data_IF_103257587314
#
_entry.id   IF_103257587314
#
_cell.length_a   1.000
_cell.length_b   1.000
_cell.length_c   1.000
_cell.angle_alpha   90.00
_cell.angle_beta   90.00
_cell.angle_gamma   90.00
#
_symmetry.space_group_name_H-M   'P 1'
#
loop_
_entity.id
_entity.type
_entity.pdbx_description
1 polymer ?
#
# COMPACT_ATOMS: atom_id res chain seq x y z
N UNK A 1 -18.85 -5.49 11.97
CA UNK A 1 -20.30 -5.72 11.47
C UNK A 1 -21.17 -4.75 12.18
N UNK A 2 -21.47 -3.78 10.86
CA UNK A 2 -22.74 -2.72 11.55
C UNK A 2 -24.11 -3.80 11.56
N UNK A 3 -24.91 -3.53 12.47
CA UNK A 3 -26.67 -3.69 12.72
C UNK A 3 -27.21 -3.24 11.63
N UNK A 4 -28.68 -3.84 11.34
CA UNK A 4 -28.92 -3.56 10.16
C UNK A 4 -30.57 -2.77 10.36
N UNK A 5 -30.87 -1.55 10.20
CA UNK A 5 -31.37 -0.47 10.57
C UNK A 5 -32.93 -1.43 9.96
N UNK A 6 -34.10 -1.22 10.90
CA UNK A 6 -35.43 -2.19 10.33
C UNK A 6 -35.63 -1.15 9.42
N UNK A 7 -35.69 0.36 9.02
CA UNK A 7 -36.25 1.10 7.70
C UNK A 7 -35.43 0.32 6.18
N UNK A 8 -34.19 -0.49 6.28
CA UNK A 8 -33.89 -1.03 5.48
C UNK A 8 -34.83 -2.44 5.36
N UNK A 9 -35.74 -2.93 5.91
CA UNK A 9 -36.81 -4.11 5.88
C UNK A 9 -37.67 -3.82 5.12
N UNK A 10 -37.73 -4.24 4.06
CA UNK A 10 -38.98 -4.17 3.04
C UNK A 10 -39.92 -4.61 2.94
N UNK A 11 -40.15 -5.76 3.86
CA UNK A 11 -40.90 -6.74 4.04
C UNK A 11 -41.70 -6.18 5.34
N UNK A 12 -41.39 -4.99 6.09
CA UNK A 12 -41.28 -5.18 7.39
C UNK A 12 -42.73 -4.81 8.10
N UNK A 13 -43.87 -4.75 7.53
CA UNK A 13 -45.56 -5.43 8.15
C UNK A 13 -45.21 -6.45 8.06
N UNK A 14 -44.50 -7.23 7.64
CA UNK A 14 -44.98 -9.32 7.69
C UNK A 14 -44.00 -9.39 8.98
N UNK A 15 -42.69 -9.06 9.13
CA UNK A 15 -42.01 -9.57 9.43
C UNK A 15 -41.72 -8.73 11.06
N UNK A 16 -42.82 -7.90 11.35
CA UNK A 16 -41.77 -6.55 12.44
C UNK A 16 -42.46 -7.85 14.09
N UNK A 17 -43.56 -8.54 13.82
CA UNK A 17 -44.00 -9.52 15.25
C UNK A 17 -43.09 -10.48 15.52
N UNK A 18 -41.83 -11.26 14.71
CA UNK A 18 -41.17 -11.90 15.26
C UNK A 18 -40.12 -11.47 15.27
N UNK A 19 -39.65 -10.38 14.68
CA UNK A 19 -38.32 -9.68 14.89
C UNK A 19 -37.99 -8.11 15.96
N UNK A 20 -39.42 -7.51 16.08
CA UNK A 20 -39.12 -6.69 17.64
C UNK A 20 -38.52 -7.58 18.70
N UNK A 21 -38.86 -8.46 19.09
CA UNK A 21 -38.78 -9.70 20.44
C UNK A 21 -36.95 -9.48 19.60
N UNK A 22 -36.42 -9.69 19.08
CA UNK A 22 -34.82 -9.67 18.59
C UNK A 22 -34.42 -8.84 17.96
N UNK A 23 -34.39 -7.29 18.42
CA UNK A 23 -33.75 -6.51 18.31
C UNK A 23 -33.08 -5.92 19.25
N UNK A 24 -31.80 -5.74 19.27
CA UNK A 24 -30.49 -5.38 19.80
C UNK A 24 -31.01 -4.44 20.74
N UNK A 25 -30.94 -4.78 22.81
CA UNK A 25 -31.25 -3.62 23.25
C UNK A 25 -30.86 -2.71 23.69
N UNK A 26 -29.27 -2.12 22.85
CA UNK A 26 -28.99 -1.02 22.86
C UNK A 26 -28.90 -0.06 21.76
N UNK A 27 -28.91 -0.58 20.49
CA UNK A 27 -29.61 0.28 19.05
C UNK A 27 -30.52 0.05 18.94
N UNK A 28 -31.53 -0.65 19.23
CA UNK A 28 -32.48 -1.37 18.85
C UNK A 28 -32.77 -1.35 17.52
N UNK A 29 -31.33 -2.27 16.45
CA UNK A 29 -31.89 -2.38 15.40
C UNK A 29 -31.25 -4.06 14.94
N UNK A 30 -31.69 -4.33 14.22
CA UNK A 30 -31.30 -5.86 13.73
C UNK A 30 -29.81 -6.53 13.75
N UNK A 31 -29.36 -7.08 14.88
CA UNK A 31 -27.83 -7.73 15.18
C UNK A 31 -27.64 -8.21 14.46
N UNK A 32 -25.79 -7.25 13.35
CA UNK A 32 -25.22 -8.58 12.87
C UNK A 32 -24.18 -9.50 14.00
N UNK A 33 -24.30 -10.56 13.63
CA UNK A 33 -23.24 -11.41 14.83
C UNK A 33 -24.04 -11.06 16.16
N UNK A 34 -25.71 -11.30 16.68
CA UNK A 34 -25.92 -11.07 17.45
C UNK A 34 -25.69 -11.96 18.93
N UNK A 35 -25.29 -11.51 19.91
CA UNK A 35 -25.13 -11.51 21.04
C UNK A 35 -26.17 -11.70 22.05
N UNK A 36 -26.51 -13.01 22.90
CA UNK A 36 -27.51 -13.42 23.59
C UNK A 36 -27.08 -13.35 25.26
N UNK A 37 -27.82 -12.72 26.14
CA UNK A 37 -27.81 -13.14 27.14
C UNK A 37 -29.12 -14.31 27.97
N UNK A 38 -27.79 -15.08 28.03
CA UNK A 38 -28.80 -15.89 29.01
C UNK A 38 -29.98 -16.26 29.77
N UNK A 39 -29.64 -14.83 30.53
CA UNK A 39 -30.72 -15.04 31.57
C UNK A 39 -32.02 -14.29 31.22
N UNK A 40 -31.93 -13.37 30.32
CA UNK A 40 -32.97 -12.76 29.95
C UNK A 40 -33.33 -13.00 28.19
N UNK A 41 -32.46 -13.58 27.73
CA UNK A 41 -32.79 -14.10 26.19
C UNK A 41 -32.69 -12.34 24.94
N UNK A 42 -32.23 -11.34 25.85
CA UNK A 42 -32.28 -10.38 24.87
C UNK A 42 -30.96 -10.16 24.60
N UNK A 43 -30.78 -10.03 23.13
CA UNK A 43 -29.84 -9.53 21.80
C UNK A 43 -29.34 -8.05 22.31
N UNK A 44 -27.71 -8.04 21.32
CA UNK A 44 -26.69 -7.61 21.58
C UNK A 44 -26.45 -7.47 20.07
N UNK A 45 -25.67 -6.17 19.40
CA UNK A 45 -24.79 -6.19 18.77
C UNK A 45 -23.37 -6.73 18.76
N UNK A 46 -22.72 -7.64 18.33
CA UNK A 46 -21.11 -7.84 18.44
C UNK A 46 -20.54 -6.56 19.01
N UNK A 47 -20.72 -5.24 17.37
CA UNK A 47 -20.41 -3.85 18.02
C UNK A 47 -20.95 -2.80 19.46
N UNK A 48 -22.05 -3.39 19.72
CA UNK A 48 -22.57 -2.73 20.87
C UNK A 48 -22.01 -3.26 21.83
N UNK A 49 -21.35 -4.53 22.30
CA UNK A 49 -20.92 -5.35 23.03
C UNK A 49 -19.75 -5.22 23.13
N UNK A 50 -19.11 -4.37 22.43
CA UNK A 50 -17.40 -3.88 22.04
C UNK A 50 -17.59 -2.75 22.93
N UNK A 51 -18.59 -1.77 22.26
CA UNK A 51 -18.44 -0.26 23.05
C UNK A 51 -18.64 -0.21 24.78
N UNK A 52 -19.55 -0.86 24.66
CA UNK A 52 -19.96 -1.81 26.69
C UNK A 52 -18.89 -1.69 27.32
N UNK A 53 -17.62 -2.83 26.31
CA UNK A 53 -16.51 -2.84 27.10
C UNK A 53 -15.73 -1.97 27.29
N UNK A 54 -15.59 -0.80 26.02
CA UNK A 54 -14.94 0.11 25.86
C UNK A 54 -15.07 0.88 27.06
N UNK A 55 -16.55 1.18 27.39
CA UNK A 55 -16.83 2.41 28.59
C UNK A 55 -16.90 1.68 29.63
N UNK A 56 -16.67 0.32 29.93
CA UNK A 56 -17.17 -0.04 31.35
C UNK A 56 -15.46 -0.21 32.29
N UNK A 57 -14.22 0.11 31.84
CA UNK A 57 -13.19 0.35 32.11
C UNK A 57 -12.76 -0.89 32.93
N UNK A 58 -12.94 -2.21 32.82
CA UNK A 58 -13.69 -3.46 33.08
C UNK A 58 -13.96 -4.40 32.36
N UNK A 59 -13.47 -5.53 32.83
CA UNK A 59 -13.70 -6.74 32.59
C UNK A 59 -15.22 -7.12 32.35
N UNK A 60 -15.91 -6.47 33.35
CA UNK A 60 -17.07 -7.35 33.86
C UNK A 60 -18.32 -5.74 33.10
N UNK A 61 -19.07 -6.80 32.05
CA UNK A 61 -20.29 -6.48 31.08
C UNK A 61 -21.47 -6.65 32.02
N UNK A 62 -22.01 -6.01 32.13
CA UNK A 62 -23.83 -6.15 32.54
C UNK A 62 -24.78 -6.35 31.48
N UNK A 63 -25.86 -6.61 31.51
CA UNK A 63 -26.84 -6.86 30.75
C UNK A 63 -27.53 -5.76 31.12
N UNK A 64 -27.85 -4.74 30.79
CA UNK A 64 -28.10 -3.61 30.35
C UNK A 64 -29.72 -3.93 31.12
N UNK A 65 -30.80 -4.80 30.20
CA UNK A 65 -31.63 -4.82 30.65
C UNK A 65 -32.09 -6.06 32.37
N UNK A 66 -31.23 -7.12 32.67
CA UNK A 66 -31.69 -7.84 33.61
C UNK A 66 -30.17 -7.70 34.93
N UNK A 67 -29.42 -6.53 34.46
CA UNK A 67 -28.29 -6.68 35.46
C UNK A 67 -27.43 -7.75 35.85
N UNK A 68 -27.49 -8.54 35.24
CA UNK A 68 -26.89 -10.17 35.26
C UNK A 68 -25.08 -9.74 34.39
N UNK A 69 -24.24 -10.67 35.29
CA UNK A 69 -22.60 -10.11 34.76
C UNK A 69 -22.18 -10.93 34.00
N UNK A 70 -21.64 -10.85 32.84
CA UNK A 70 -20.69 -11.51 31.81
C UNK A 70 -21.38 -12.59 31.38
N UNK A 71 -22.23 -12.03 30.55
CA UNK A 71 -23.29 -13.36 30.30
C UNK A 71 -23.96 -13.10 28.66
N UNK A 72 -23.01 -12.92 27.73
CA UNK A 72 -23.16 -12.57 26.87
C UNK A 72 -22.71 -13.56 25.82
N UNK A 73 -23.08 -14.85 25.21
CA UNK A 73 -22.78 -15.78 23.80
C UNK A 73 -23.05 -15.59 22.55
N UNK A 74 -22.50 -15.98 21.56
CA UNK A 74 -23.34 -16.29 20.09
C UNK A 74 -24.53 -16.62 20.58
N UNK A 75 -25.83 -15.99 20.10
CA UNK A 75 -26.97 -16.29 20.10
C UNK A 75 -27.22 -17.95 19.88
N UNK A 76 -28.00 -18.62 19.82
CA UNK A 76 -28.48 -19.56 19.36
C UNK A 76 -29.04 -19.69 17.97
N UNK A 77 -29.23 -21.12 16.81
CA UNK A 77 -29.32 -21.35 15.78
C UNK A 77 -31.20 -20.29 15.88
N UNK A 78 -32.26 -20.32 16.45
CA UNK A 78 -33.75 -19.75 16.60
C UNK A 78 -33.68 -18.87 16.21
N UNK A 79 -33.03 -17.59 16.68
CA UNK A 79 -32.63 -16.28 16.33
C UNK A 79 -32.18 -16.10 14.74
N UNK A 80 -31.23 -17.02 14.44
CA UNK A 80 -31.19 -16.74 12.86
C UNK A 80 -32.12 -17.24 11.95
N UNK A 81 -32.89 -18.22 13.09
CA UNK A 81 -34.06 -18.67 11.60
C UNK A 81 -35.12 -17.52 11.75
N UNK A 82 -35.50 -16.72 12.94
CA UNK A 82 -36.51 -15.21 12.77
C UNK A 82 -35.84 -14.44 12.12
N UNK A 83 -34.66 -14.60 11.15
CA UNK A 83 -33.98 -13.63 10.49
C UNK A 83 -34.48 -13.69 9.17
N UNK A 84 -34.79 -14.91 8.71
CA UNK A 84 -34.72 -15.65 7.54
C UNK A 84 -35.47 -15.28 6.45
N UNK A 85 -37.02 -14.59 6.84
CA UNK A 85 -37.96 -14.41 5.90
C UNK A 85 -37.79 -12.16 5.29
N UNK A 86 -36.39 -12.04 6.62
CA UNK A 86 -36.48 -10.63 6.17
C UNK A 86 -35.82 -10.47 4.98
N UNK A 87 -36.30 -9.44 3.89
CA UNK A 87 -35.99 -8.70 2.72
C UNK A 87 -35.46 -7.26 2.75
N UNK A 88 -34.15 -7.86 2.83
CA UNK A 88 -33.17 -6.55 3.24
C UNK A 88 -32.88 -5.51 2.17
N UNK A 89 -33.23 -4.13 1.68
CA UNK A 89 -32.43 -3.26 1.06
C UNK A 89 -30.86 -2.92 1.22
N UNK A 90 -30.39 -2.32 0.06
CA UNK A 90 -29.38 -1.99 0.56
C UNK A 90 -29.07 -0.80 1.67
N UNK A 91 -27.61 -0.80 1.83
CA UNK A 91 -28.07 0.93 2.90
C UNK A 91 -27.40 2.18 2.02
N UNK A 92 -27.26 1.84 0.79
CA UNK A 92 -26.61 2.29 -0.02
C UNK A 92 -27.88 2.73 -1.65
N UNK A 93 -29.21 2.30 -0.84
CA UNK A 93 -30.12 2.88 -2.40
C UNK A 93 -29.99 4.05 -2.22
N UNK A 94 -30.10 5.41 -1.45
CA UNK A 94 -30.25 6.93 -1.70
C UNK A 94 -29.29 6.88 -2.62
N UNK A 95 -27.89 5.91 -2.74
CA UNK A 95 -26.96 6.59 -4.10
C UNK A 95 -27.27 5.16 -5.75
N UNK A 96 -28.08 4.82 -5.36
CA UNK A 96 -28.74 3.92 -6.66
C UNK A 96 -28.28 2.15 -6.79
N UNK A 97 -27.90 1.89 -4.79
CA UNK A 97 -28.22 0.57 -5.15
C UNK A 97 -29.66 -0.11 -5.17
N UNK A 98 -29.92 -1.39 -5.99
CA UNK A 98 -31.63 -1.62 -6.28
C UNK A 98 -31.33 -2.81 -5.32
N UNK A 99 -30.29 -3.46 -5.12
CA UNK A 99 -30.04 -4.89 -4.46
C UNK A 99 -30.92 -5.28 -3.24
N UNK A 100 -31.80 -6.29 -3.24
CA UNK A 100 -32.70 -6.93 -2.23
C UNK A 100 -31.67 -7.63 -2.22
N UNK A 101 -31.27 -8.13 -0.46
CA UNK A 101 -30.83 -9.37 0.10
C UNK A 101 -31.35 -10.20 1.16
N UNK A 102 -31.22 -11.50 1.70
CA UNK A 102 -31.39 -12.15 2.50
C UNK A 102 -30.17 -11.36 4.06
N UNK A 103 -30.44 -12.30 5.22
CA UNK A 103 -29.90 -11.78 6.17
C UNK A 103 -28.34 -12.06 5.75
N UNK A 104 -27.88 -13.25 5.50
CA UNK A 104 -26.74 -13.85 5.32
C UNK A 104 -25.67 -12.87 4.45
N UNK A 105 -26.93 -12.70 3.34
CA UNK A 105 -25.92 -12.03 2.28
C UNK A 105 -25.44 -10.41 2.39
N UNK A 106 -26.52 -10.15 3.00
CA UNK A 106 -25.97 -8.82 3.45
C UNK A 106 -25.08 -7.97 3.68
N UNK A 107 -24.19 -8.77 5.03
CA UNK A 107 -22.97 -8.18 5.45
C UNK A 107 -21.46 -7.58 4.13
N UNK A 108 -21.91 -9.15 3.55
CA UNK A 108 -20.64 -9.41 1.92
C UNK A 108 -21.06 -8.32 1.21
N UNK A 109 -22.17 -7.95 1.03
CA UNK A 109 -22.85 -7.25 0.04
C UNK A 109 -22.42 -5.77 0.29
N UNK A 110 -22.31 -5.54 1.97
CA UNK A 110 -22.38 -3.69 2.03
C UNK A 110 -21.25 -3.80 1.33
N UNK A 111 -20.12 -4.69 2.01
CA UNK A 111 -18.51 -4.49 1.84
C UNK A 111 -18.51 -4.34 0.47
N UNK A 112 -18.78 -4.73 -0.26
CA UNK A 112 -18.49 -5.21 -2.20
C UNK A 112 -19.15 -4.03 -2.52
N UNK A 113 -20.40 -3.56 -2.03
CA UNK A 113 -20.76 -2.31 -2.78
C UNK A 113 -20.48 -1.05 -3.41
N UNK A 114 -21.17 -1.05 -5.01
CA UNK A 114 -20.15 0.05 -5.54
C UNK A 114 -20.82 1.39 -5.36
N UNK A 115 -22.08 1.43 -5.28
CA UNK A 115 -22.61 2.59 -4.13
C UNK A 115 -22.26 2.49 -2.78
N UNK A 116 -20.98 2.29 -2.31
CA UNK A 116 -20.68 2.48 -1.36
C UNK A 116 -19.68 3.90 -1.02
N UNK A 117 -19.57 5.04 -0.37
CA UNK A 117 -19.07 6.08 -0.56
C UNK A 117 -18.04 6.29 -0.05
N UNK A 118 -16.61 6.04 -0.41
CA UNK A 118 -15.27 5.80 -0.12
C UNK A 118 -14.63 7.51 -0.16
N UNK A 119 -13.91 7.75 0.82
CA UNK A 119 -12.79 8.84 0.62
C UNK A 119 -11.92 8.46 -0.31
N UNK A 120 -11.38 9.29 -0.88
CA UNK A 120 -10.15 9.57 -1.94
C UNK A 120 -8.98 8.71 -0.86
N UNK A 121 -8.47 7.85 -1.43
CA UNK A 121 -7.13 7.00 -1.14
C UNK A 121 -6.04 8.18 -1.30
N UNK A 122 -5.86 9.31 -1.92
CA UNK A 122 -4.77 10.48 -1.79
C UNK A 122 -4.32 10.97 -0.88
N UNK A 123 -3.60 11.02 -0.45
CA UNK A 123 -2.84 11.47 0.91
C UNK A 123 -3.39 13.32 0.61
N UNK A 124 -4.25 14.26 1.15
CA UNK A 124 -4.57 15.48 1.27
C UNK A 124 -5.63 15.84 0.39
N UNK A 125 -5.94 14.60 -0.23
CA UNK A 125 -7.85 14.74 -0.98
C UNK A 125 -8.53 14.46 0.31
N UNK A 126 -9.80 15.15 0.52
CA UNK A 126 -11.06 14.96 1.19
C UNK A 126 -12.00 14.90 0.55
N UNK A 127 -12.23 14.81 -0.68
CA UNK A 127 -13.16 13.99 -1.67
C UNK A 127 -13.72 12.63 -1.32
N UNK A 128 -15.35 12.76 -1.30
CA UNK A 128 -15.62 11.15 -1.11
C UNK A 128 -16.45 10.97 -2.04
N UNK A 129 -16.18 9.77 -2.89
CA UNK A 129 -16.60 9.27 -3.92
C UNK A 129 -17.31 8.27 -3.75
N UNK A 130 -18.27 7.43 -4.90
CA UNK A 130 -18.59 6.11 -5.08
C UNK A 130 -17.38 5.46 -5.45
N UNK A 131 -17.84 4.35 -5.19
CA UNK A 131 -16.48 3.03 -5.08
C UNK A 131 -16.56 2.90 -6.28
N UNK A 132 -17.81 2.51 -7.44
CA UNK A 132 -17.51 2.79 -8.67
C UNK A 132 -17.01 4.06 -9.42
N UNK A 133 -17.06 5.38 -9.05
CA UNK A 133 -16.27 6.29 -9.36
C UNK A 133 -15.24 6.80 -8.61
N UNK A 134 -14.36 5.98 -7.96
CA UNK A 134 -13.03 6.46 -7.78
C UNK A 134 -11.95 6.41 -9.13
N UNK A 135 -12.46 5.17 -10.02
CA UNK A 135 -11.49 5.78 -10.81
C UNK A 135 -11.43 6.90 -11.62
N UNK A 136 -12.47 7.63 -12.20
CA UNK A 136 -12.58 8.79 -12.48
C UNK A 136 -12.36 10.07 -12.02
N UNK A 137 -11.93 9.88 -10.35
CA UNK A 137 -11.87 10.99 -9.90
C UNK A 137 -10.49 10.65 -9.81
N UNK A 138 -9.48 9.74 -9.92
CA UNK A 138 -8.42 9.79 -8.95
C UNK A 138 -7.70 10.46 -10.83
N UNK A 139 -8.79 10.33 -12.05
CA UNK A 139 -8.06 10.62 -13.38
C UNK A 139 -7.75 12.17 -13.03
N UNK A 140 -8.70 12.71 -12.09
CA UNK A 140 -8.72 14.52 -11.96
C UNK A 140 -8.14 14.50 -10.97
N UNK A 141 -7.64 14.09 -10.09
CA UNK A 141 -7.33 14.21 -8.27
C UNK A 141 -5.77 14.79 -8.63
N UNK A 142 -5.82 15.82 -7.78
CA UNK A 142 -4.48 16.72 -7.76
C UNK A 142 -3.80 16.26 -7.08
N UNK A 143 -4.13 15.47 -5.80
CA UNK A 143 -3.45 14.86 -5.02
C UNK A 143 -2.99 13.45 -5.31
N UNK A 144 -3.14 12.67 -6.07
CA UNK A 144 -2.51 12.16 -6.66
C UNK A 144 -1.03 12.23 -6.79
N UNK A 145 -0.41 11.07 -5.92
CA UNK A 145 1.04 10.45 -6.25
C UNK A 145 1.19 9.71 -7.72
N UNK A 146 1.83 10.69 -7.98
CA UNK A 146 2.68 10.41 -9.54
C UNK A 146 4.40 10.16 -9.45
N UNK A 147 4.44 9.44 -10.03
CA UNK A 147 6.21 9.41 -10.33
C UNK A 147 6.89 10.29 -11.22
N UNK A 148 8.02 10.99 -10.73
CA UNK A 148 8.39 12.04 -12.04
C UNK A 148 9.27 10.94 -12.86
N UNK A 149 9.11 11.17 -14.18
CA UNK A 149 9.54 10.40 -15.18
C UNK A 149 11.70 10.75 -15.52
N UNK A 150 11.57 11.60 -15.29
CA UNK A 150 13.13 12.07 -14.99
C UNK A 150 14.09 11.30 -13.73
N UNK A 151 13.50 11.37 -12.67
CA UNK A 151 14.03 11.65 -11.41
C UNK A 151 13.57 10.06 -10.71
N UNK A 152 12.62 9.41 -11.18
CA UNK A 152 12.00 8.84 -10.12
C UNK A 152 11.32 8.76 -8.86
N UNK A 153 11.14 10.64 -8.38
CA UNK A 153 10.76 10.38 -6.97
C UNK A 153 9.17 10.88 -7.05
N UNK A 154 8.36 10.38 -6.38
CA UNK A 154 7.21 10.62 -6.33
C UNK A 154 6.74 11.98 -5.78
N UNK A 155 6.00 12.96 -6.23
CA UNK A 155 5.18 13.68 -6.27
C UNK A 155 3.44 13.58 -5.93
N UNK A 156 2.80 14.32 -5.49
CA UNK A 156 1.45 14.80 -5.96
C UNK A 156 1.33 15.44 -7.12
N UNK A 157 -0.03 15.56 -8.24
CA UNK A 157 0.33 15.97 -9.22
C UNK A 157 0.14 17.28 -9.17
N UNK A 158 0.02 18.38 -8.10
CA UNK A 158 -0.02 19.44 -7.95
C UNK A 158 1.12 19.80 -7.36
N UNK A 159 2.14 19.06 -7.36
CA UNK A 159 3.91 19.95 -7.44
C UNK A 159 3.99 18.66 -8.23
N UNK A 160 3.73 18.22 -9.29
CA UNK A 160 4.57 17.90 -10.25
C UNK A 160 5.10 18.57 -11.01
N UNK A 161 4.59 19.59 -11.65
CA UNK A 161 4.16 20.98 -12.39
C UNK A 161 5.57 21.52 -11.98
N UNK A 162 5.89 22.18 -10.50
CA UNK A 162 6.90 22.85 -10.06
C UNK A 162 7.92 21.60 -9.81
N UNK A 163 7.76 20.94 -9.33
CA UNK A 163 9.00 19.57 -9.54
C UNK A 163 9.86 19.37 -10.72
N UNK A 164 8.95 19.43 -12.16
CA UNK A 164 9.72 19.10 -13.21
C UNK A 164 10.16 20.39 -13.86
N UNK A 165 10.10 21.65 -13.50
CA UNK A 165 10.43 22.87 -13.94
C UNK A 165 12.08 22.69 -12.87
N UNK A 166 12.51 22.47 -11.95
CA UNK A 166 13.23 22.09 -11.21
C UNK A 166 13.71 20.92 -11.21
N UNK A 167 14.04 19.90 -11.95
CA UNK A 167 13.75 18.72 -12.04
C UNK A 167 15.70 18.37 -12.57
N UNK A 168 16.50 18.17 -11.47
CA UNK A 168 17.86 17.72 -12.27
C UNK A 168 18.04 16.72 -13.13
N UNK A 169 17.01 15.82 -13.03
CA UNK A 169 17.26 14.76 -13.92
C UNK A 169 16.97 14.39 -15.10
N UNK A 170 16.48 15.93 -15.52
CA UNK A 170 16.58 16.32 -16.88
C UNK A 170 17.54 16.52 -17.52
N UNK A 171 18.69 16.89 -17.21
CA UNK A 171 19.90 17.64 -17.17
C UNK A 171 20.71 15.89 -17.58
N UNK A 172 20.44 15.09 -16.72
CA UNK A 172 21.08 13.62 -16.72
C UNK A 172 21.27 12.81 -18.16
N UNK A 173 19.39 13.11 -19.34
CA UNK A 173 19.60 12.82 -19.62
C UNK A 173 20.16 13.30 -20.94
N UNK A 174 20.63 14.69 -21.02
CA UNK A 174 21.52 15.21 -21.89
C UNK A 174 23.28 14.89 -21.73
N UNK A 175 23.71 13.69 -20.60
CA UNK A 175 25.06 13.66 -20.98
C UNK A 175 25.01 12.90 -22.06
N UNK A 176 25.62 13.47 -23.48
CA UNK A 176 26.02 12.60 -24.52
C UNK A 176 27.14 11.20 -24.64
N UNK A 177 25.71 10.26 -24.07
CA UNK A 177 26.58 8.88 -24.07
C UNK A 177 27.50 8.97 -25.42
N UNK A 178 27.43 9.39 -26.61
CA UNK A 178 28.46 9.26 -27.24
C UNK A 178 29.93 9.51 -27.10
N UNK A 179 29.93 11.25 -26.69
CA UNK A 179 30.89 12.20 -26.17
C UNK A 179 31.40 11.64 -25.35
N UNK A 180 30.99 10.75 -24.08
CA UNK A 180 31.18 10.03 -23.06
C UNK A 180 32.50 8.94 -23.52
N UNK A 181 31.64 8.18 -24.49
CA UNK A 181 32.21 7.11 -24.77
C UNK A 181 33.70 7.25 -25.70
N UNK A 182 33.77 8.42 -26.70
CA UNK A 182 34.69 9.08 -27.74
C UNK A 182 36.07 9.32 -26.54
N UNK A 183 35.65 10.25 -25.39
CA UNK A 183 36.51 10.58 -24.78
C UNK A 183 37.19 8.98 -23.96
N UNK A 184 36.13 8.11 -23.25
CA UNK A 184 37.22 7.27 -22.85
C UNK A 184 38.09 6.14 -23.90
N UNK A 185 37.56 6.04 -24.98
CA UNK A 185 38.39 5.86 -26.38
C UNK A 185 39.41 6.45 -26.45
N UNK A 186 39.71 7.56 -26.33
CA UNK A 186 40.86 8.52 -26.45
C UNK A 186 41.87 8.21 -25.16
N UNK A 187 41.08 8.24 -24.12
CA UNK A 187 41.94 8.05 -23.07
C UNK A 187 42.51 6.91 -22.86
N UNK A 188 41.42 5.74 -23.39
CA UNK A 188 42.30 4.42 -23.47
C UNK A 188 43.60 3.92 -24.87
N UNK A 189 43.07 5.04 -25.84
CA UNK A 189 44.56 5.00 -26.63
C UNK A 189 45.68 5.70 -26.20
N UNK A 190 45.37 6.95 -25.61
CA UNK A 190 46.51 7.64 -24.78
C UNK A 190 47.45 6.59 -23.91
N UNK A 191 46.51 5.71 -22.91
CA UNK A 191 46.98 4.74 -21.97
C UNK A 191 48.38 3.78 -23.14
N UNK A 192 47.54 3.19 -23.60
CA UNK A 192 48.39 1.91 -24.35
C UNK A 192 49.52 2.80 -25.31
N UNK A 193 49.32 4.00 -25.56
CA UNK A 193 50.66 4.35 -26.24
C UNK A 193 51.49 4.76 -25.39
N UNK A 194 51.32 5.31 -24.16
CA UNK A 194 52.64 5.34 -22.52
C UNK A 194 52.74 4.08 -22.71
N UNK A 195 52.02 3.24 -22.65
CA UNK A 195 52.34 1.64 -22.35
C UNK A 195 53.65 1.31 -23.11
N UNK A 196 53.12 1.49 -24.17
CA UNK A 196 54.84 1.01 -25.26
C UNK A 196 55.93 2.04 -25.31
N UNK A 197 55.64 3.12 -24.68
CA UNK A 197 56.36 4.00 -24.87
C UNK A 197 57.73 3.39 -23.74
N UNK A 198 56.71 3.32 -22.55
CA UNK A 198 57.65 2.95 -21.20
C UNK A 198 57.98 1.16 -21.35
N UNK A 199 57.71 0.15 -22.31
CA UNK A 199 58.07 -1.12 -22.60
C UNK A 199 59.81 -0.81 -23.68
N UNK A 200 59.15 0.14 -24.39
CA UNK A 200 60.47 0.57 -25.31
C UNK A 200 61.87 0.98 -24.77
N UNK A 201 61.35 2.02 -23.84
CA UNK A 201 62.19 2.73 -22.53
C UNK A 201 63.04 1.56 -21.92
N UNK A 202 62.65 0.64 -21.64
CA UNK A 202 62.93 -0.36 -20.37
C UNK A 202 64.02 -0.97 -21.14
N UNK A 203 63.34 -1.56 -22.29
CA UNK A 203 64.27 -2.90 -23.44
C UNK A 203 65.57 -1.43 -23.65
N UNK A 204 65.61 -0.31 -24.14
CA UNK A 204 66.72 0.67 -24.34
C UNK A 204 67.74 0.50 -23.45
N UNK A 205 67.21 0.55 -22.19
CA UNK A 205 67.90 0.85 -20.95
C UNK A 205 68.64 -0.78 -20.43
N UNK A 206 68.13 -1.88 -20.56
CA UNK A 206 68.66 -2.96 -20.66
C UNK A 206 69.66 -3.43 -21.82
N UNK A 207 69.70 -2.69 -22.97
CA UNK A 207 71.05 -2.60 -23.84
C UNK A 207 72.00 -1.81 -23.44
N UNK A 208 71.94 -0.86 -23.19
CA UNK A 208 72.96 -0.36 -22.61
C UNK A 208 73.68 -0.64 -21.07
N UNK A 209 72.77 -1.75 -20.40
CA UNK A 209 73.54 -1.84 -19.42
C UNK A 209 74.54 -3.19 -19.83
N UNK A 210 73.93 -3.88 -20.70
CA UNK A 210 74.87 -4.80 -21.66
C UNK A 210 75.87 -4.27 -22.12
N UNK A 211 75.75 -2.83 -22.56
CA UNK A 211 77.01 -2.34 -23.88
C UNK A 211 78.26 -2.39 -22.65
N UNK A 212 77.34 -1.34 -21.11
CA UNK A 212 78.78 -0.71 -20.43
C UNK A 212 79.19 -2.35 -19.92
N UNK A 213 78.42 -3.39 -19.89
CA UNK A 213 79.52 -4.60 -19.11
C UNK A 213 80.34 -5.38 -20.07
N UNK A 214 80.07 -5.41 -21.45
CA UNK A 214 80.88 -5.65 -22.83
C UNK A 214 82.13 -4.61 -22.47
N UNK A 215 81.40 -3.39 -22.80
CA UNK A 215 82.83 -2.33 -22.37
C UNK A 215 84.01 -2.55 -21.27
N UNK A 216 83.25 -2.90 -20.36
CA UNK A 216 84.49 -3.05 -19.33
C UNK A 216 84.79 -4.46 -19.09
N UNK A 217 84.79 -5.51 -19.74
CA UNK A 217 84.88 -6.77 -20.02
C UNK A 217 85.75 -6.73 -20.89
N UNK A 218 85.52 -6.27 -22.26
CA UNK A 218 87.31 -5.79 -22.95
C UNK A 218 88.23 -4.68 -22.40
N UNK A 219 87.84 -3.91 -21.70
CA UNK A 219 89.04 -3.31 -20.87
C UNK A 219 89.56 -3.92 -19.73
N UNK A 220 89.45 -5.34 -19.94
CA UNK A 220 89.54 -5.84 -18.59
C UNK A 220 90.84 -6.97 -19.41
N UNK A 221 90.19 -7.30 -20.56
CA UNK A 221 91.10 -8.05 -21.43
C UNK A 221 92.60 -6.98 -21.69
N UNK A 222 92.11 -6.06 -22.36
CA UNK A 222 93.07 -5.19 -23.00
C UNK A 222 93.98 -5.05 -21.68
N UNK A 223 93.63 -4.67 -20.09
CA UNK A 223 94.94 -4.85 -19.21
C UNK A 223 96.06 -5.88 -19.42
N UNK A 224 94.81 -6.89 -19.52
CA UNK A 224 95.51 -8.35 -19.13
C UNK A 224 96.31 -8.58 -20.00
N UNK A 225 96.94 -7.91 -21.59
CA UNK A 225 97.38 -8.20 -22.81
C UNK A 225 98.64 -6.85 -22.55
N UNK A 226 98.70 -6.31 -21.64
CA UNK A 226 99.89 -5.16 -21.46
C UNK A 226 100.69 -5.36 -20.61
N UNK A 227 100.47 -6.54 -19.62
CA UNK A 227 100.98 -7.56 -18.79
C UNK A 227 102.34 -8.27 -18.72
#
# INVERSE_FOLDING_TARGET
MNPIDTRQILNWDQVKVHLQPNLCIECQLVPQQPLQCYRCQKLLCQTCHGDLKQKSRGPKIFCQKCKALNYFNPANNAIYQSYRDMVIGCVNRRYGCKVTLDYKKYQKHVEECEFQRIPCPSPGCFVTTLKRAKGDHLQVCEYVIETCQYCNKQFNRKSMAYHQEKCNGKDVQQIDLASLKSDFLRLRSKLDAAISQFEQSAEIALLEQKVIKQQLEIQQLKNNINQ
#
